data_IF_995689511668
#
_entry.id   IF_995689511668
#
_cell.length_a   1.000
_cell.length_b   1.000
_cell.length_c   1.000
_cell.angle_alpha   90.00
_cell.angle_beta   90.00
_cell.angle_gamma   90.00
#
_symmetry.space_group_name_H-M   'P 1'
#
loop_
_entity.id
_entity.type
_entity.pdbx_description
1 polymer ?
#
# COMPACT_ATOMS: atom_id res chain seq x y z
N UNK A 1 28.49 -36.12 26.10
CA UNK A 1 27.24 -35.89 25.36
C UNK A 1 27.15 -34.63 24.98
N UNK A 2 27.83 -33.85 23.73
CA UNK A 2 27.88 -33.14 23.21
C UNK A 2 26.74 -32.43 21.97
N UNK A 3 25.57 -31.77 22.15
CA UNK A 3 24.35 -31.70 21.57
C UNK A 3 24.73 -31.12 20.01
N UNK A 4 24.57 -31.67 19.08
CA UNK A 4 25.43 -31.24 17.90
C UNK A 4 24.19 -29.97 17.52
N UNK A 5 25.21 -28.98 17.66
CA UNK A 5 24.82 -27.12 16.83
C UNK A 5 24.53 -27.25 15.82
N UNK A 6 23.48 -28.73 15.09
CA UNK A 6 22.78 -28.22 14.16
C UNK A 6 21.49 -27.98 13.78
N UNK A 7 20.76 -27.55 15.23
CA UNK A 7 20.02 -26.72 15.21
C UNK A 7 19.36 -25.65 15.82
N UNK A 8 20.78 -25.10 15.57
CA UNK A 8 21.16 -23.18 15.37
C UNK A 8 20.75 -23.00 13.69
N UNK A 9 19.51 -22.22 13.84
CA UNK A 9 19.37 -21.28 12.53
C UNK A 9 20.23 -20.36 12.51
N UNK A 10 20.90 -20.29 11.19
CA UNK A 10 22.20 -19.18 11.00
C UNK A 10 21.57 -17.88 10.95
N UNK A 11 22.11 -16.91 11.52
CA UNK A 11 21.20 -15.69 11.47
C UNK A 11 20.73 -15.44 9.92
N UNK A 12 19.87 -14.41 9.67
CA UNK A 12 19.17 -14.48 7.93
C UNK A 12 20.45 -13.17 7.44
N UNK A 13 20.86 -13.76 5.98
CA UNK A 13 21.77 -13.12 5.18
C UNK A 13 21.09 -11.75 5.18
N UNK A 14 21.54 -10.38 4.32
CA UNK A 14 21.04 -9.28 4.12
C UNK A 14 20.04 -9.69 3.19
N UNK A 15 20.19 -10.42 2.19
CA UNK A 15 18.88 -10.18 1.19
C UNK A 15 17.72 -10.96 1.45
N UNK A 16 17.58 -12.14 2.78
CA UNK A 16 16.47 -12.61 3.17
C UNK A 16 15.96 -11.35 3.92
N UNK A 17 16.42 -10.86 4.81
CA UNK A 17 16.68 -9.66 5.33
C UNK A 17 15.47 -8.14 4.57
N UNK A 18 16.67 -8.09 3.70
CA UNK A 18 15.74 -7.00 2.47
C UNK A 18 14.18 -7.96 2.20
N UNK A 19 14.30 -8.65 1.99
CA UNK A 19 13.05 -9.51 1.03
C UNK A 19 12.15 -9.76 2.14
N UNK A 20 12.21 -10.17 3.29
CA UNK A 20 11.59 -10.33 4.75
C UNK A 20 10.38 -8.59 5.11
N UNK A 21 11.87 -7.66 4.66
CA UNK A 21 11.44 -5.75 4.70
C UNK A 21 10.16 -5.73 3.53
N UNK A 22 10.73 -6.23 2.32
CA UNK A 22 9.76 -5.15 1.30
C UNK A 22 8.23 -6.19 1.13
N UNK A 23 8.41 -7.60 1.88
CA UNK A 23 7.21 -8.30 1.96
C UNK A 23 6.76 -7.52 2.88
N UNK A 24 6.66 -7.30 4.10
CA UNK A 24 6.11 -6.97 5.56
C UNK A 24 5.61 -5.54 4.98
N UNK A 25 6.18 -4.46 3.97
CA UNK A 25 6.12 -3.28 3.66
C UNK A 25 5.06 -3.58 2.65
N UNK A 26 5.10 -4.06 1.51
CA UNK A 26 4.15 -4.26 0.84
C UNK A 26 2.90 -5.07 1.70
N UNK A 27 2.29 -5.63 2.25
CA UNK A 27 1.35 -6.71 3.08
C UNK A 27 1.00 -4.77 3.79
N UNK A 28 1.76 -3.71 4.59
CA UNK A 28 0.82 -2.48 4.94
C UNK A 28 0.72 -1.94 4.23
N UNK A 29 1.12 -1.63 3.43
CA UNK A 29 0.50 -0.66 1.79
C UNK A 29 -0.58 -1.66 1.54
N UNK A 30 -0.88 -2.68 1.07
CA UNK A 30 -2.00 -3.47 0.91
C UNK A 30 -3.09 -3.45 1.56
N UNK A 31 -2.59 -3.84 2.79
CA UNK A 31 -4.11 -3.42 3.76
C UNK A 31 -4.50 -1.85 3.53
N UNK A 32 -3.55 -0.54 3.90
CA UNK A 32 -3.67 0.68 3.75
C UNK A 32 -4.80 0.49 2.69
N UNK A 33 -4.08 0.27 1.51
CA UNK A 33 -4.56 0.21 0.28
C UNK A 33 -6.69 -0.19 0.28
N UNK A 34 -6.68 -1.07 0.86
CA UNK A 34 -7.72 -1.91 0.67
C UNK A 34 -8.73 -1.36 1.78
N UNK A 35 -8.38 -0.57 2.81
CA UNK A 35 -8.65 0.52 3.84
C UNK A 35 -9.48 1.59 2.90
N UNK A 36 -8.70 2.29 2.14
CA UNK A 36 -8.68 3.47 1.79
C UNK A 36 -10.16 3.56 0.43
N UNK A 37 -9.93 2.19 -0.02
CA UNK A 37 -11.01 1.79 -0.97
C UNK A 37 -12.42 1.53 -0.31
N UNK A 38 -12.24 0.98 0.86
CA UNK A 38 -13.09 1.11 2.11
C UNK A 38 -13.74 2.66 1.98
N UNK A 39 -13.06 3.63 2.79
CA UNK A 39 -13.47 5.07 3.08
C UNK A 39 -14.03 5.45 1.49
N UNK A 40 -13.22 5.71 0.53
CA UNK A 40 -14.14 5.64 -0.83
C UNK A 40 -15.50 5.61 -0.99
N UNK A 41 -15.84 4.48 -0.69
CA UNK A 41 -16.99 3.37 -0.69
C UNK A 41 -18.48 4.16 0.25
N UNK A 42 -17.39 4.44 1.99
CA UNK A 42 -18.26 4.92 2.63
C UNK A 42 -18.32 6.74 2.54
N UNK A 43 -17.82 6.91 1.91
CA UNK A 43 -18.27 8.59 1.77
C UNK A 43 -18.56 9.15 0.52
N UNK A 44 -18.58 7.97 -0.44
CA UNK A 44 -19.32 8.19 -1.72
C UNK A 44 -18.59 8.99 -2.85
N UNK A 45 -17.23 8.87 -2.13
CA UNK A 45 -15.91 9.62 -3.30
C UNK A 45 -15.62 8.94 -4.58
N UNK A 46 -16.59 7.74 -5.07
CA UNK A 46 -16.33 6.49 -6.18
C UNK A 46 -16.11 7.67 -7.21
N UNK A 47 -16.82 8.45 -7.18
CA UNK A 47 -17.03 9.05 -9.20
C UNK A 47 -16.89 10.61 -8.61
N UNK A 48 -15.34 11.14 -7.50
CA UNK A 48 -15.26 12.44 -7.45
C UNK A 48 -14.32 13.20 -8.47
N UNK A 49 -13.51 12.16 -9.34
CA UNK A 49 -12.53 11.90 -10.34
C UNK A 49 -13.23 11.52 -11.74
N UNK A 50 -14.33 10.83 -11.92
CA UNK A 50 -15.14 10.06 -12.87
C UNK A 50 -13.93 9.25 -13.39
N UNK A 51 -14.71 9.52 -15.01
CA UNK A 51 -13.64 8.41 -16.09
C UNK A 51 -12.19 8.82 -15.98
N UNK A 52 -12.06 9.95 -15.50
CA UNK A 52 -10.32 10.36 -15.96
C UNK A 52 -9.44 9.92 -14.98
N UNK A 53 -8.53 9.62 -15.71
CA UNK A 53 -7.52 8.90 -14.85
C UNK A 53 -6.10 8.95 -16.31
N UNK A 54 -4.99 8.87 -15.63
CA UNK A 54 -4.52 9.79 -14.59
C UNK A 54 -4.42 11.37 -14.20
N UNK A 55 -5.19 11.98 -14.94
CA UNK A 55 -5.60 13.49 -14.44
C UNK A 55 -6.66 13.14 -14.13
N UNK A 56 -6.95 13.97 -12.82
CA UNK A 56 -8.46 14.13 -12.44
C UNK A 56 -8.58 16.04 -12.55
N UNK A 57 -10.10 16.12 -13.26
CA UNK A 57 -10.50 17.22 -13.08
C UNK A 57 -9.05 18.12 -14.30
N UNK A 58 -8.50 17.43 -15.44
CA UNK A 58 -7.46 17.75 -16.14
C UNK A 58 -6.19 18.37 -15.49
N UNK A 59 -6.03 17.62 -14.38
CA UNK A 59 -5.00 18.21 -13.57
C UNK A 59 -4.08 16.88 -13.33
N UNK A 60 -2.97 16.75 -12.78
CA UNK A 60 -2.37 15.28 -12.57
C UNK A 60 -2.12 15.25 -11.01
N UNK A 61 -2.06 16.68 -10.50
CA UNK A 61 -2.19 16.93 -8.80
C UNK A 61 -3.61 17.62 -8.52
N UNK A 62 -4.67 16.45 -8.46
CA UNK A 62 -5.91 16.80 -7.60
C UNK A 62 -5.94 18.58 -7.07
N UNK A 63 -7.13 19.00 -6.87
CA UNK A 63 -7.75 20.18 -6.23
C UNK A 63 -8.08 19.27 -4.74
N UNK A 64 -7.39 20.25 -3.47
CA UNK A 64 -7.53 19.69 -2.17
C UNK A 64 -9.14 19.52 -1.73
N UNK A 65 -9.82 18.95 -2.60
CA UNK A 65 -10.85 18.17 -1.77
C UNK A 65 -10.75 17.11 -0.88
N UNK A 66 -11.67 16.59 0.09
CA UNK A 66 -11.59 15.70 0.08
C UNK A 66 -11.93 14.37 -0.26
N UNK A 67 -13.10 14.24 -1.07
CA UNK A 67 -13.20 13.35 -2.08
C UNK A 67 -12.69 12.91 -3.02
N UNK A 68 -11.59 14.27 -3.93
CA UNK A 68 -10.82 14.01 -4.77
C UNK A 68 -10.02 13.27 -4.34
N UNK A 69 -9.16 13.69 -3.49
CA UNK A 69 -8.08 13.18 -2.27
C UNK A 69 -8.08 11.39 -2.24
N UNK A 70 -9.41 11.53 -1.86
CA UNK A 70 -9.29 10.04 -1.49
C UNK A 70 -9.66 9.07 -2.62
N UNK A 71 -10.41 9.46 -3.83
CA UNK A 71 -10.15 8.82 -4.56
C UNK A 71 -9.06 8.49 -5.93
N UNK A 72 -8.35 10.18 -5.63
CA UNK A 72 -7.13 9.97 -6.65
C UNK A 72 -5.94 9.41 -6.00
N UNK A 73 -5.95 9.23 -4.65
CA UNK A 73 -4.91 8.60 -3.49
C UNK A 73 -5.47 7.13 -3.38
N UNK A 74 -6.45 6.39 -3.76
CA UNK A 74 -7.08 4.99 -3.71
C UNK A 74 -6.44 4.39 -5.43
N UNK A 75 -6.70 5.46 -6.46
CA UNK A 75 -6.02 5.23 -7.93
C UNK A 75 -4.74 5.19 -7.80
N UNK A 76 -3.74 5.96 -7.26
CA UNK A 76 -2.27 5.87 -7.32
C UNK A 76 -1.62 5.14 -6.54
N UNK A 77 -2.11 4.50 -6.02
CA UNK A 77 -0.94 4.07 -4.76
C UNK A 77 -0.97 2.34 -5.24
#
# INVERSE_FOLDING_TARGET
MEKPLSHIKPPPDKGELNFRILTILGLIVAFIQISLGGFVRVTDSGMACGDDWPLCDGQLVPTFNYEVVLEYAHRVS
#
